data_IF_932176774993
#
_entry.id   IF_932176774993
#
_cell.length_a   1.000
_cell.length_b   1.000
_cell.length_c   1.000
_cell.angle_alpha   90.00
_cell.angle_beta   90.00
_cell.angle_gamma   90.00
#
_symmetry.space_group_name_H-M   'P 1'
#
loop_
_entity.id
_entity.type
_entity.pdbx_description
1 polymer ?
#
# COMPACT_ATOMS: atom_id res chain seq x y z
N UNK A 1 1.56 -13.02 6.36
CA UNK A 1 2.22 -13.37 5.73
C UNK A 1 3.92 -12.91 5.79
N UNK A 2 5.10 -13.42 5.93
CA UNK A 2 6.26 -12.57 5.40
C UNK A 2 6.64 -13.12 3.47
N UNK A 3 6.06 -11.92 2.85
CA UNK A 3 6.75 -12.09 1.28
C UNK A 3 7.99 -12.57 0.91
N UNK A 4 8.65 -13.60 0.08
CA UNK A 4 9.77 -13.54 -0.46
C UNK A 4 10.25 -12.28 -1.29
N UNK A 5 11.68 -12.64 -1.18
CA UNK A 5 12.56 -11.36 -1.80
C UNK A 5 12.61 -12.00 -3.41
N UNK A 6 12.76 -11.44 -4.11
CA UNK A 6 13.35 -11.41 -5.65
C UNK A 6 13.97 -10.56 -5.89
N UNK A 7 14.79 -11.00 -6.32
CA UNK A 7 16.21 -9.55 -6.95
C UNK A 7 16.64 -10.53 -8.36
N UNK A 8 16.99 -9.50 -9.24
CA UNK A 8 18.07 -9.62 -10.32
C UNK A 8 18.92 -8.86 -10.19
N UNK A 9 19.92 -9.80 -9.53
CA UNK A 9 21.31 -9.88 -10.34
C UNK A 9 22.29 -9.61 -11.11
N UNK A 10 21.90 -10.12 -11.89
CA UNK A 10 22.36 -9.90 -13.40
C UNK A 10 21.36 -9.99 -15.13
N UNK A 11 21.83 -9.45 -16.23
CA UNK A 11 20.68 -9.31 -16.77
C UNK A 11 21.72 -9.97 -18.17
N UNK A 12 21.71 -11.22 -18.58
CA UNK A 12 22.47 -11.64 -20.36
C UNK A 12 21.41 -11.36 -21.60
N UNK A 13 22.13 -11.43 -23.04
CA UNK A 13 21.21 -11.48 -23.89
C UNK A 13 20.32 -12.89 -23.90
N UNK A 14 20.86 -13.74 -23.31
CA UNK A 14 20.44 -15.23 -23.60
C UNK A 14 19.37 -15.19 -21.73
N UNK A 15 19.23 -14.66 -21.01
CA UNK A 15 18.66 -14.59 -19.46
C UNK A 15 19.03 -13.96 -19.08
N UNK A 16 18.42 -14.04 -17.41
CA UNK A 16 18.78 -13.52 -16.36
C UNK A 16 19.32 -14.40 -15.05
N UNK A 17 19.93 -13.75 -13.91
CA UNK A 17 20.30 -14.47 -12.81
C UNK A 17 19.26 -14.07 -11.81
N UNK A 18 18.40 -14.87 -11.33
CA UNK A 18 17.26 -14.38 -10.22
C UNK A 18 17.65 -15.12 -8.48
N UNK A 19 18.05 -13.54 -8.08
CA UNK A 19 18.25 -14.63 -6.91
C UNK A 19 16.85 -14.52 -5.86
N UNK A 20 17.00 -15.51 -5.14
CA UNK A 20 15.39 -15.16 -4.26
C UNK A 20 15.75 -15.82 -2.76
N UNK A 21 15.13 -15.21 -2.01
CA UNK A 21 15.63 -15.06 -0.57
C UNK A 21 14.36 -15.34 0.06
N UNK A 22 13.76 -16.41 1.15
CA UNK A 22 12.48 -16.51 1.90
C UNK A 22 13.11 -16.99 3.39
N UNK A 23 12.52 -17.11 4.02
CA UNK A 23 11.69 -17.76 5.34
C UNK A 23 11.69 -19.52 5.30
N UNK A 24 11.03 -19.42 4.26
CA UNK A 24 10.17 -20.79 4.10
C UNK A 24 10.88 -21.51 2.79
N UNK A 25 11.24 -23.25 3.19
CA UNK A 25 12.05 -23.88 2.69
C UNK A 25 11.08 -24.97 1.83
N UNK A 26 11.87 -25.22 0.81
CA UNK A 26 11.37 -26.09 0.11
C UNK A 26 10.53 -25.85 -1.29
N UNK A 27 10.00 -24.46 -1.62
CA UNK A 27 9.24 -23.61 -2.58
C UNK A 27 10.08 -23.71 -3.64
N UNK A 28 11.46 -24.29 -3.97
CA UNK A 28 12.24 -24.44 -5.29
C UNK A 28 11.57 -24.78 -6.47
N UNK A 29 10.79 -26.14 -5.98
CA UNK A 29 10.55 -26.41 -7.39
C UNK A 29 9.44 -25.77 -7.96
N UNK A 30 8.26 -25.29 -7.18
CA UNK A 30 7.30 -24.31 -6.94
C UNK A 30 7.42 -23.52 -7.82
N UNK A 31 8.86 -22.15 -7.66
CA UNK A 31 8.97 -20.86 -8.08
C UNK A 31 9.70 -21.67 -9.62
N UNK A 32 10.53 -22.60 -10.02
CA UNK A 32 10.41 -23.37 -11.32
C UNK A 32 9.27 -23.53 -12.39
N UNK A 33 8.14 -23.86 -11.64
CA UNK A 33 6.86 -23.55 -12.43
C UNK A 33 6.09 -22.76 -12.35
N UNK A 34 6.56 -22.02 -11.25
CA UNK A 34 5.35 -20.65 -11.59
C UNK A 34 6.13 -19.65 -12.68
N UNK A 35 7.43 -19.76 -12.94
CA UNK A 35 8.21 -18.56 -13.61
C UNK A 35 8.32 -19.68 -15.34
N UNK A 36 8.51 -20.64 -15.58
CA UNK A 36 8.07 -21.82 -16.56
C UNK A 36 5.81 -20.77 -16.84
N UNK A 37 5.36 -20.99 -15.90
CA UNK A 37 3.87 -21.17 -16.82
C UNK A 37 3.83 -19.43 -16.74
N UNK A 38 4.35 -18.52 -15.96
CA UNK A 38 4.61 -16.58 -16.64
C UNK A 38 4.97 -16.92 -17.56
N UNK A 39 6.31 -17.60 -18.00
CA UNK A 39 6.80 -17.01 -19.32
C UNK A 39 5.80 -17.51 -20.46
N UNK A 40 5.32 -19.08 -20.65
CA UNK A 40 4.44 -19.37 -21.58
C UNK A 40 3.12 -18.38 -21.50
N UNK A 41 2.42 -18.20 -20.71
CA UNK A 41 1.29 -17.54 -20.64
C UNK A 41 0.72 -16.01 -21.44
N UNK A 42 2.35 -15.37 -20.23
CA UNK A 42 1.86 -14.10 -20.52
C UNK A 42 3.25 -13.37 -21.62
N UNK A 43 4.19 -14.03 -21.81
CA UNK A 43 5.28 -13.49 -22.81
C UNK A 43 5.64 -14.76 -24.29
N UNK A 44 4.62 -15.81 -23.97
CA UNK A 44 4.24 -16.37 -25.21
C UNK A 44 5.82 -17.11 -25.45
N UNK A 45 6.72 -17.05 -24.64
CA UNK A 45 8.49 -17.53 -25.02
C UNK A 45 8.58 -18.95 -23.67
N UNK A 46 9.23 -19.71 -24.03
CA UNK A 46 9.78 -20.48 -23.67
C UNK A 46 10.70 -21.12 -22.59
N UNK A 47 11.17 -20.89 -21.49
CA UNK A 47 11.59 -20.30 -20.35
C UNK A 47 12.34 -21.52 -20.10
N UNK A 48 13.83 -21.91 -19.94
CA UNK A 48 14.60 -22.59 -19.12
C UNK A 48 14.91 -21.83 -17.82
N UNK A 49 14.56 -22.83 -16.81
CA UNK A 49 14.73 -22.41 -15.46
C UNK A 49 16.08 -23.60 -14.78
N UNK A 50 17.26 -22.98 -14.51
CA UNK A 50 18.33 -24.16 -13.62
C UNK A 50 18.45 -23.38 -12.11
N UNK A 51 18.44 -24.60 -11.84
CA UNK A 51 18.99 -23.95 -9.81
C UNK A 51 20.51 -24.04 -9.74
N UNK A 52 21.40 -22.53 -9.31
CA UNK A 52 22.93 -22.85 -9.80
C UNK A 52 22.90 -22.90 -8.34
N UNK A 53 22.48 -22.27 -7.06
CA UNK A 53 22.74 -22.52 -5.74
C UNK A 53 21.81 -22.44 -4.72
N UNK A 54 21.90 -23.46 -4.18
CA UNK A 54 20.98 -23.93 -3.12
C UNK A 54 21.44 -23.44 -1.76
N UNK A 55 21.14 -22.89 -1.18
CA UNK A 55 21.86 -22.33 0.47
C UNK A 55 20.63 -22.21 1.21
N UNK A 56 20.04 -23.31 2.12
CA UNK A 56 19.17 -23.50 3.06
C UNK A 56 19.58 -23.85 4.70
N UNK A 57 19.77 -21.90 5.00
CA UNK A 57 20.00 -22.10 6.41
C UNK A 57 18.76 -22.28 7.46
N UNK A 58 18.65 -22.83 8.83
CA UNK A 58 17.76 -22.74 9.55
C UNK A 58 16.68 -21.86 9.44
N UNK A 59 17.05 -20.32 9.40
CA UNK A 59 16.69 -18.87 9.19
C UNK A 59 16.42 -18.61 8.23
N UNK A 60 16.55 -18.51 6.82
CA UNK A 60 16.33 -18.37 5.56
C UNK A 60 17.57 -19.42 4.71
N UNK A 61 16.12 -19.36 3.56
CA UNK A 61 16.62 -20.11 1.68
C UNK A 61 17.11 -19.12 1.01
N UNK A 62 18.04 -18.73 0.16
CA UNK A 62 18.89 -18.34 -0.66
C UNK A 62 18.68 -19.48 -1.80
N UNK A 63 18.30 -18.92 -3.01
CA UNK A 63 18.57 -19.59 -3.97
C UNK A 63 18.72 -19.20 -5.41
N UNK A 64 19.98 -19.00 -5.92
CA UNK A 64 20.28 -18.24 -7.42
C UNK A 64 19.88 -19.23 -8.39
N UNK A 65 18.54 -18.82 -9.21
CA UNK A 65 18.02 -19.29 -10.56
C UNK A 65 18.79 -18.84 -11.19
N UNK A 66 19.24 -19.74 -12.89
CA UNK A 66 19.39 -18.92 -13.74
C UNK A 66 18.49 -19.33 -14.83
N UNK A 67 17.72 -18.10 -14.89
CA UNK A 67 16.46 -18.16 -16.52
C UNK A 67 17.00 -17.92 -17.55
N UNK A 68 16.92 -18.94 -18.18
CA UNK A 68 17.14 -18.42 -20.11
C UNK A 68 16.31 -18.60 -20.44
N UNK A 69 16.58 -17.08 -21.22
CA UNK A 69 15.10 -17.02 -22.60
C UNK A 69 15.82 -15.98 -23.29
N UNK A 70 15.25 -15.57 -24.55
CA UNK A 70 15.70 -15.09 -25.99
C UNK A 70 15.63 -13.42 -25.05
N UNK A 71 16.44 -13.09 -24.33
CA UNK A 71 16.69 -11.33 -24.15
C UNK A 71 16.83 -10.33 -24.72
N UNK A 72 16.95 -10.43 -26.08
CA UNK A 72 17.57 -9.17 -27.15
C UNK A 72 16.98 -7.92 -26.95
N UNK A 73 15.64 -7.93 -26.24
CA UNK A 73 15.43 -6.52 -25.96
C UNK A 73 15.69 -5.57 -24.86
N UNK A 74 16.94 -6.73 -23.88
CA UNK A 74 17.36 -6.01 -23.30
C UNK A 74 18.16 -5.23 -23.60
N UNK A 75 19.04 -5.38 -24.98
CA UNK A 75 20.28 -4.78 -25.47
C UNK A 75 19.75 -3.40 -25.77
N UNK A 76 18.43 -3.18 -26.41
CA UNK A 76 18.22 -2.24 -26.85
C UNK A 76 17.69 -1.26 -26.15
N UNK A 77 16.88 -1.88 -24.60
CA UNK A 77 16.54 -0.79 -23.38
C UNK A 77 17.98 -0.53 -23.10
N UNK A 78 19.11 -1.24 -22.46
CA UNK A 78 20.39 -0.77 -22.38
C UNK A 78 21.05 0.58 -23.07
N UNK A 79 20.87 -0.03 -24.62
CA UNK A 79 21.43 0.92 -25.65
C UNK A 79 20.79 2.73 -26.06
N UNK A 80 19.40 2.38 -25.01
CA UNK A 80 18.09 3.36 -25.45
C UNK A 80 18.32 4.33 -24.38
N UNK A 81 18.74 3.71 -23.02
CA UNK A 81 19.00 4.12 -21.44
C UNK A 81 20.60 5.22 -22.47
N UNK A 82 21.47 4.86 -22.75
CA UNK A 82 22.49 5.57 -23.59
C UNK A 82 22.20 6.47 -24.01
N UNK A 83 21.07 6.64 -25.27
CA UNK A 83 21.04 7.60 -25.82
C UNK A 83 20.57 8.76 -25.69
N UNK A 84 20.91 9.30 -24.59
CA UNK A 84 20.33 10.73 -23.99
C UNK A 84 22.31 10.86 -23.60
N UNK A 85 23.46 10.91 -24.61
CA UNK A 85 24.19 11.43 -23.82
C UNK A 85 24.43 12.67 -23.39
N UNK A 86 23.84 13.42 -23.80
CA UNK A 86 24.15 15.31 -24.01
C UNK A 86 23.16 16.15 -23.10
N UNK A 87 22.37 15.53 -22.20
CA UNK A 87 21.35 16.04 -20.94
C UNK A 87 22.31 16.88 -20.34
N UNK A 88 22.26 18.27 -20.45
CA UNK A 88 23.05 18.64 -19.44
C UNK A 88 22.94 18.62 -17.85
N UNK A 89 23.81 18.61 -17.30
CA UNK A 89 24.01 18.42 -15.95
C UNK A 89 22.92 19.26 -14.96
N UNK A 90 21.88 18.63 -14.52
CA UNK A 90 21.16 19.19 -13.37
C UNK A 90 21.92 19.58 -12.28
N UNK A 91 21.76 21.04 -12.05
CA UNK A 91 22.24 21.52 -10.47
C UNK A 91 21.80 20.88 -9.25
N UNK A 92 22.64 20.70 -8.20
CA UNK A 92 21.83 20.13 -6.65
C UNK A 92 20.77 20.88 -6.35
N UNK A 93 20.70 22.10 -6.37
CA UNK A 93 19.58 23.11 -6.08
C UNK A 93 18.20 22.54 -6.75
N UNK A 94 18.17 22.24 -8.10
CA UNK A 94 17.33 21.86 -8.90
C UNK A 94 16.96 20.82 -8.59
N UNK A 95 18.00 19.80 -8.22
CA UNK A 95 17.15 18.55 -8.05
C UNK A 95 16.81 18.18 -6.66
N UNK A 96 17.17 19.22 -5.71
CA UNK A 96 16.01 18.85 -4.43
C UNK A 96 15.11 20.11 -4.38
N UNK A 97 14.78 20.66 -5.22
CA UNK A 97 13.55 21.58 -5.92
C UNK A 97 12.44 20.25 -6.80
N UNK A 98 12.50 19.43 -7.39
CA UNK A 98 12.04 18.35 -7.83
C UNK A 98 11.64 17.06 -7.04
N UNK A 99 13.12 16.77 -6.56
CA UNK A 99 12.48 15.72 -5.25
C UNK A 99 12.50 16.20 -3.50
N UNK A 100 10.99 16.78 -3.73
CA UNK A 100 11.09 17.45 -2.11
C UNK A 100 11.21 16.33 -0.84
N UNK A 101 10.78 14.80 -1.27
CA UNK A 101 11.14 13.77 -0.64
C UNK A 101 11.97 13.28 -1.14
N UNK A 102 13.30 13.40 -0.63
CA UNK A 102 14.40 12.45 -0.77
C UNK A 102 15.28 12.33 0.85
N UNK A 103 16.17 11.33 1.18
CA UNK A 103 17.22 11.30 1.85
C UNK A 103 18.62 11.25 1.18
N UNK A 104 19.36 12.13 1.27
CA UNK A 104 20.69 11.63 1.01
C UNK A 104 22.12 11.43 1.91
N UNK A 105 22.28 9.87 1.97
CA UNK A 105 23.19 9.57 2.94
C UNK A 105 24.83 9.14 2.33
N UNK A 106 25.79 9.02 3.21
CA UNK A 106 26.78 8.64 2.67
C UNK A 106 27.45 6.85 2.86
N UNK A 107 28.22 6.59 2.50
CA UNK A 107 28.33 5.30 2.83
C UNK A 107 28.59 4.91 4.11
N UNK A 108 29.00 5.76 4.97
CA UNK A 108 28.55 5.33 6.81
C UNK A 108 27.60 5.08 7.25
N UNK A 109 26.35 5.49 5.86
CA UNK A 109 25.13 5.57 6.37
C UNK A 109 24.52 6.84 7.39
N UNK A 110 25.09 7.63 7.37
CA UNK A 110 25.14 9.36 7.77
C UNK A 110 24.04 10.09 6.93
N UNK A 111 22.96 10.54 7.39
CA UNK A 111 22.22 11.33 6.69
C UNK A 111 23.29 12.84 6.03
N UNK A 112 23.24 13.42 4.94
CA UNK A 112 23.92 14.79 4.87
C UNK A 112 23.12 15.87 4.30
N UNK A 113 21.98 14.90 3.70
CA UNK A 113 20.71 16.26 3.08
C UNK A 113 19.39 15.57 3.22
N UNK A 114 18.58 16.46 3.41
CA UNK A 114 17.54 16.15 3.25
C UNK A 114 16.14 16.89 2.53
N UNK A 115 15.34 16.41 1.66
CA UNK A 115 14.50 17.33 0.65
C UNK A 115 13.39 17.79 1.62
N UNK A 116 13.32 19.39 1.47
CA UNK A 116 12.43 20.31 2.08
C UNK A 116 11.11 19.98 2.97
N UNK A 117 10.61 18.90 2.02
CA UNK A 117 9.15 18.60 2.58
C UNK A 117 9.50 17.14 3.49
N UNK A 118 10.57 16.37 3.35
CA UNK A 118 11.08 15.78 4.52
C UNK A 118 11.28 16.46 5.70
N UNK A 119 12.25 17.36 5.60
CA UNK A 119 12.65 17.97 6.44
C UNK A 119 11.88 18.56 7.35
N UNK A 120 10.71 19.24 7.06
CA UNK A 120 9.66 20.38 7.56
C UNK A 120 8.81 18.60 8.19
N UNK A 121 8.99 17.92 8.53
CA UNK A 121 8.06 16.60 9.16
C UNK A 121 8.74 16.61 10.37
N UNK A 122 9.99 17.08 10.87
CA UNK A 122 10.85 16.81 12.03
C UNK A 122 10.60 18.25 12.61
N UNK A 123 10.63 18.40 13.91
CA UNK A 123 10.49 19.55 15.04
C UNK A 123 11.95 19.80 14.67
N UNK A 124 13.09 19.47 14.36
CA UNK A 124 14.36 20.22 14.45
C UNK A 124 15.39 20.15 13.15
N UNK A 125 15.56 21.10 12.97
CA UNK A 125 16.60 21.30 11.24
C UNK A 125 18.16 20.64 11.77
N UNK A 126 18.11 21.11 13.08
CA UNK A 126 19.41 20.89 13.26
C UNK A 126 20.21 19.45 13.47
N UNK A 127 19.60 18.71 13.68
CA UNK A 127 19.75 17.11 14.54
C UNK A 127 20.13 16.25 13.48
N UNK A 128 19.05 16.39 12.41
CA UNK A 128 19.38 15.06 11.63
C UNK A 128 20.44 15.06 10.54
N UNK A 129 21.02 15.82 10.57
CA UNK A 129 22.39 16.04 9.24
C UNK A 129 23.66 15.29 10.08
N UNK A 130 24.15 14.75 9.94
CA UNK A 130 25.32 14.06 10.46
C UNK A 130 24.60 12.73 11.31
N UNK A 131 23.37 12.58 11.45
CA UNK A 131 23.04 11.36 12.53
C UNK A 131 22.85 10.03 11.40
N UNK A 132 23.01 8.53 12.15
CA UNK A 132 22.66 7.63 11.58
C UNK A 132 21.73 7.21 11.06
N UNK A 133 21.52 6.60 9.75
CA UNK A 133 20.15 6.76 8.98
C UNK A 133 19.20 5.67 9.95
N UNK A 134 20.12 4.19 10.88
CA UNK A 134 18.88 3.19 11.74
C UNK A 134 18.35 4.32 12.82
N UNK A 135 19.15 5.32 13.20
CA UNK A 135 18.33 5.79 14.24
C UNK A 135 17.08 7.10 13.95
N UNK A 136 17.00 7.39 12.48
CA UNK A 136 16.04 8.11 12.55
C UNK A 136 14.88 7.50 11.46
N UNK A 137 15.53 6.10 10.93
CA UNK A 137 14.08 5.16 10.07
C UNK A 137 14.71 4.21 10.39
N UNK A 138 13.47 3.10 10.81
CA UNK A 138 13.40 1.50 10.68
C UNK A 138 13.17 1.45 9.34
N UNK A 139 13.95 0.84 8.88
CA UNK A 139 13.59 -0.27 7.44
C UNK A 139 12.27 -1.35 7.93
N UNK A 140 11.37 -1.24 7.33
CA UNK A 140 10.42 -2.63 7.29
C UNK A 140 10.33 -3.36 6.42
N UNK A 141 10.26 -2.92 4.85
CA UNK A 141 10.77 -3.51 3.53
C UNK A 141 11.83 -3.19 2.85
N UNK A 142 12.51 -4.20 2.06
CA UNK A 142 12.85 -5.66 2.58
C UNK A 142 13.25 -5.68 3.89
N UNK A 143 13.31 -7.12 4.21
CA UNK A 143 13.83 -7.56 5.80
C UNK A 143 14.93 -7.92 5.85
N UNK A 144 15.84 -6.70 6.00
CA UNK A 144 17.21 -7.02 5.56
C UNK A 144 17.57 -6.02 6.27
N UNK A 145 19.38 -6.15 7.36
CA UNK A 145 19.57 -4.83 8.00
C UNK A 145 19.61 -3.81 6.84
N UNK A 146 20.10 -2.69 7.68
CA UNK A 146 19.85 -1.60 7.09
C UNK A 146 21.66 -0.93 7.00
N UNK A 147 22.36 -1.50 5.80
CA UNK A 147 24.17 -1.61 5.33
C UNK A 147 23.91 -1.29 4.34
N UNK A 148 25.13 -0.48 4.24
CA UNK A 148 25.57 0.29 2.95
C UNK A 148 25.39 -1.01 1.42
N UNK A 149 25.92 -2.25 1.88
CA UNK A 149 26.31 -3.31 1.07
C UNK A 149 24.64 -3.36 0.29
N UNK A 150 23.92 -4.08 1.14
CA UNK A 150 22.69 -4.58 0.86
C UNK A 150 21.63 -3.27 0.31
N UNK A 151 21.94 -1.95 0.75
CA UNK A 151 21.04 -0.89 -0.50
C UNK A 151 22.31 -0.67 -1.59
N UNK A 152 23.41 -1.22 -1.39
CA UNK A 152 23.74 -1.07 -3.33
C UNK A 152 23.60 -2.36 -4.31
N UNK A 153 23.55 -3.32 -3.32
CA UNK A 153 23.05 -4.44 -3.80
C UNK A 153 21.50 -4.60 -4.58
N UNK A 154 20.39 -3.97 -3.48
CA UNK A 154 19.12 -3.96 -3.42
C UNK A 154 18.31 -2.97 -4.26
N UNK A 155 18.98 -1.67 -4.21
CA UNK A 155 18.61 -0.49 -4.61
C UNK A 155 18.10 -0.37 -5.66
N UNK A 156 18.67 -1.21 -6.77
CA UNK A 156 17.95 -0.85 -8.26
C UNK A 156 16.60 -1.46 -8.40
N UNK A 157 16.15 -2.39 -8.06
CA UNK A 157 14.92 -3.30 -8.22
C UNK A 157 13.81 -3.30 -7.46
N UNK A 158 14.25 -2.67 -5.97
CA UNK A 158 13.64 -3.28 -4.94
C UNK A 158 13.34 -2.04 -4.21
N UNK A 159 11.92 -1.49 -4.16
CA UNK A 159 11.39 -0.79 -3.46
C UNK A 159 11.28 -1.34 -1.90
N UNK A 160 12.14 0.22 -1.35
CA UNK A 160 11.84 0.12 0.56
C UNK A 160 10.65 0.44 0.73
N UNK A 161 10.59 0.41 2.20
CA UNK A 161 9.51 0.58 2.83
C UNK A 161 10.25 1.34 4.16
N UNK A 162 10.43 2.47 4.88
CA UNK A 162 11.22 3.09 5.98
C UNK A 162 10.04 3.69 6.87
N UNK A 163 10.21 3.65 7.97
CA UNK A 163 9.06 4.21 8.82
C UNK A 163 10.05 5.01 9.73
N UNK A 164 9.23 6.24 10.46
CA UNK A 164 9.97 7.23 11.24
C UNK A 164 10.15 6.34 12.67
N UNK A 165 11.08 6.74 13.10
CA UNK A 165 11.75 6.68 15.19
C UNK A 165 10.72 7.61 15.39
N UNK A 166 11.21 8.88 15.07
CA UNK A 166 11.24 9.74 15.88
C UNK A 166 9.33 10.51 15.64
N UNK A 167 8.93 11.15 16.56
CA UNK A 167 7.73 11.53 16.89
C UNK A 167 7.54 13.24 15.80
N UNK A 168 6.88 13.07 15.09
CA UNK A 168 6.18 14.24 14.07
C UNK A 168 6.34 15.22 14.36
N UNK A 169 6.34 16.79 14.18
CA UNK A 169 5.67 17.58 14.46
C UNK A 169 4.58 17.57 14.20
N UNK A 170 3.76 17.87 15.81
CA UNK A 170 2.04 17.81 15.86
C UNK A 170 1.86 19.22 15.95
N UNK A 171 1.30 19.64 14.79
CA UNK A 171 0.58 21.03 15.26
C UNK A 171 -0.43 20.97 15.77
N UNK A 172 -0.52 21.01 17.07
CA UNK A 172 -1.60 20.91 18.18
C UNK A 172 -1.39 22.53 18.31
N UNK A 173 -2.04 23.29 17.30
CA UNK A 173 -2.36 24.90 16.83
C UNK A 173 -3.87 25.24 17.69
N UNK A 174 -3.93 25.22 19.11
CA UNK A 174 -4.50 26.22 19.82
C UNK A 174 -4.59 26.02 21.74
N UNK A 175 -3.22 26.66 21.87
CA UNK A 175 -3.27 26.76 23.41
C UNK A 175 -4.62 27.78 23.65
N UNK A 176 -5.98 26.87 24.04
CA UNK A 176 -6.73 27.70 25.04
C UNK A 176 -5.91 27.67 26.78
N UNK A 177 -5.41 28.63 26.82
CA UNK A 177 -5.77 29.45 28.48
C UNK A 177 -6.55 29.00 29.17
N UNK A 178 -6.77 27.70 29.61
CA UNK A 178 -7.76 28.08 31.00
C UNK A 178 -6.39 26.86 32.06
N UNK A 179 -6.79 27.54 33.43
CA UNK A 179 -5.86 26.85 33.83
C UNK A 179 -6.88 26.55 34.96
N UNK A 180 -6.68 24.79 35.31
CA UNK A 180 -7.35 24.42 36.79
C UNK A 180 -6.78 22.94 36.93
N UNK A 181 -5.47 22.94 37.61
CA UNK A 181 -4.98 21.47 38.29
C UNK A 181 -5.87 20.66 38.70
N UNK A 182 -5.72 19.44 38.39
CA UNK A 182 -6.38 18.31 39.09
C UNK A 182 -6.74 16.87 38.26
N UNK A 183 -6.35 16.20 37.63
CA UNK A 183 -6.75 14.30 37.81
C UNK A 183 -6.06 13.24 36.96
N UNK A 184 -4.92 12.66 37.93
CA UNK A 184 -4.86 11.35 37.81
C UNK A 184 -4.52 10.38 36.39
N UNK A 185 -3.78 9.55 36.49
CA UNK A 185 -3.64 8.59 35.42
C UNK A 185 -4.35 7.87 35.26
N UNK A 186 -4.99 7.63 34.20
CA UNK A 186 -6.04 6.45 33.42
C UNK A 186 -5.12 5.77 32.36
N UNK A 187 -4.78 4.32 33.70
CA UNK A 187 -4.21 3.18 32.88
C UNK A 187 -5.43 2.39 32.24
N UNK A 188 -5.59 2.57 30.21
CA UNK A 188 -6.30 1.68 29.85
C UNK A 188 -6.40 1.83 28.65
N UNK A 189 -5.28 1.56 27.81
CA UNK A 189 -5.39 0.68 26.08
C UNK A 189 -6.13 2.00 24.87
N UNK A 190 -5.03 2.35 24.05
CA UNK A 190 -5.05 3.23 22.73
C UNK A 190 -4.82 4.46 22.86
N UNK A 191 -3.60 4.67 23.18
CA UNK A 191 -3.66 5.81 22.19
C UNK A 191 -1.35 6.48 22.20
N UNK A 192 -0.77 5.50 21.36
CA UNK A 192 0.28 5.94 21.40
C UNK A 192 0.24 6.86 20.22
N UNK A 193 0.34 7.73 20.20
CA UNK A 193 -0.18 8.73 19.09
C UNK A 193 1.65 9.53 18.85
N UNK A 194 2.40 8.74 18.76
CA UNK A 194 3.76 9.31 17.72
C UNK A 194 3.03 8.82 16.27
N UNK A 195 2.54 9.74 15.69
CA UNK A 195 2.37 9.88 14.16
C UNK A 195 3.87 9.34 13.58
N UNK A 196 3.78 8.04 13.41
CA UNK A 196 5.07 7.61 12.53
C UNK A 196 4.74 7.34 10.86
N UNK A 197 5.57 8.27 10.42
CA UNK A 197 5.13 8.50 8.48
C UNK A 197 5.88 7.33 8.58
N UNK A 198 5.09 6.73 7.32
CA UNK A 198 5.76 5.36 6.34
C UNK A 198 5.83 6.16 5.16
N UNK A 199 7.74 6.02 4.50
CA UNK A 199 7.90 6.27 3.33
C UNK A 199 8.43 5.61 2.74
N UNK A 200 7.12 5.46 1.53
CA UNK A 200 8.06 4.01 0.49
C UNK A 200 9.04 4.71 -0.91
N UNK A 201 9.74 4.22 -1.50
CA UNK A 201 10.78 4.92 -2.40
C UNK A 201 11.70 3.48 -2.70
N UNK A 202 12.47 4.36 -3.75
CA UNK A 202 13.88 3.65 -4.60
C UNK A 202 15.06 4.02 -3.38
N UNK A 203 16.11 3.28 -3.25
CA UNK A 203 17.49 3.74 -3.47
C UNK A 203 18.07 3.83 -4.63
N UNK A 204 18.35 4.73 -5.30
CA UNK A 204 19.37 5.20 -6.11
C UNK A 204 21.18 5.59 -5.74
N UNK A 205 21.95 4.86 -6.10
CA UNK A 205 23.26 5.17 -5.77
C UNK A 205 23.77 6.57 -6.96
N UNK A 206 24.36 7.80 -6.73
CA UNK A 206 24.75 9.09 -7.68
C UNK A 206 26.25 8.79 -7.24
N UNK A 207 27.43 8.33 -8.53
CA UNK A 207 28.56 7.60 -8.60
C UNK A 207 29.31 9.21 -8.11
N UNK A 208 28.81 10.47 -9.21
CA UNK A 208 29.16 12.09 -8.93
C UNK A 208 29.33 12.86 -7.16
N UNK A 209 28.47 11.88 -6.53
CA UNK A 209 28.44 12.41 -5.21
C UNK A 209 29.12 11.34 -3.99
N UNK A 210 29.73 10.44 -4.72
CA UNK A 210 29.66 8.79 -3.50
C UNK A 210 28.66 8.81 -2.94
N UNK A 211 27.10 8.90 -2.84
CA UNK A 211 26.63 9.00 -1.87
C UNK A 211 24.47 7.95 -2.80
N UNK A 212 24.12 7.72 -1.57
CA UNK A 212 22.95 7.00 -2.00
C UNK A 212 22.17 8.03 -1.68
N UNK A 213 21.16 7.98 -2.26
CA UNK A 213 19.99 9.03 -2.50
C UNK A 213 18.72 8.07 -2.05
N UNK A 214 17.87 7.84 -1.46
CA UNK A 214 16.47 7.59 -1.21
C UNK A 214 15.41 8.34 -1.82
N UNK A 215 15.13 8.37 -2.58
CA UNK A 215 13.69 9.09 -3.38
C UNK A 215 12.19 8.45 -2.90
N UNK A 216 11.67 8.81 -1.98
CA UNK A 216 10.29 8.66 -1.66
C UNK A 216 9.19 9.31 -1.40
N UNK A 217 8.36 8.54 -1.40
CA UNK A 217 7.12 9.55 -1.26
C UNK A 217 6.34 9.01 0.62
N UNK A 218 5.25 9.48 1.08
CA UNK A 218 4.01 9.37 2.21
C UNK A 218 3.20 8.23 1.74
N UNK A 219 3.40 7.21 2.13
CA UNK A 219 1.87 6.64 2.40
C UNK A 219 1.21 7.15 3.26
N UNK A 220 0.15 7.98 2.62
CA UNK A 220 -1.15 8.72 3.20
C UNK A 220 -2.50 7.95 2.20
N UNK A 221 -3.43 7.53 3.95
CA UNK A 221 -4.08 6.96 3.08
C UNK A 221 -5.97 8.14 3.14
N UNK A 222 -5.88 9.33 3.65
CA UNK A 222 -6.43 10.45 4.33
C UNK A 222 -5.83 11.79 4.34
N UNK A 223 -6.54 12.88 3.67
CA UNK A 223 -6.48 14.33 4.16
C UNK A 223 -6.22 14.78 5.76
N UNK A 224 -6.76 13.56 6.44
CA UNK A 224 -6.71 13.77 8.13
C UNK A 224 -5.67 13.11 8.45
N UNK A 225 -4.85 12.21 8.37
CA UNK A 225 -3.61 11.83 7.98
C UNK A 225 -2.50 12.64 7.96
N UNK A 226 -2.75 13.58 6.21
CA UNK A 226 -1.42 13.88 6.11
C UNK A 226 -1.43 15.71 7.12
N UNK A 227 -3.08 16.21 6.93
CA UNK A 227 -2.59 17.33 7.74
C UNK A 227 -2.09 17.09 9.62
N UNK A 228 -2.45 15.77 9.90
CA UNK A 228 -1.87 15.92 11.06
C UNK A 228 -0.32 15.14 11.64
N UNK A 229 -0.07 14.99 10.33
CA UNK A 229 1.54 14.75 9.93
C UNK A 229 2.09 16.31 9.61
N UNK A 230 1.27 16.92 9.75
CA UNK A 230 1.91 18.70 9.01
C UNK A 230 1.95 18.32 7.93
N UNK A 231 1.43 17.60 6.76
CA UNK A 231 1.82 17.88 5.42
C UNK A 231 0.71 19.31 4.44
N UNK A 232 1.17 19.57 3.28
CA UNK A 232 -0.12 20.07 2.99
C UNK A 232 -0.06 18.99 1.40
N UNK A 233 -1.01 19.38 0.68
CA UNK A 233 -1.22 19.20 -0.98
C UNK A 233 0.09 19.77 -1.69
N UNK A 234 0.72 21.11 -1.31
CA UNK A 234 1.80 21.88 -2.32
C UNK A 234 2.96 20.74 -1.76
N UNK A 235 3.13 20.54 -0.58
CA UNK A 235 4.42 19.65 -0.38
C UNK A 235 4.42 18.63 -1.14
N UNK A 236 3.59 17.47 -1.51
CA UNK A 236 3.35 16.81 -2.39
C UNK A 236 4.20 16.75 -3.92
N UNK A 237 5.05 15.90 -4.26
CA UNK A 237 5.61 16.13 -5.57
C UNK A 237 4.52 15.90 -6.58
N UNK A 238 4.57 16.97 -7.76
CA UNK A 238 3.35 16.74 -8.82
C UNK A 238 3.71 15.80 -9.77
N UNK A 239 5.06 15.52 -9.97
CA UNK A 239 5.49 14.07 -10.58
C UNK A 239 5.43 12.83 -10.40
N UNK A 240 4.98 12.71 -9.30
CA UNK A 240 5.32 11.13 -8.24
C UNK A 240 3.72 10.50 -8.51
N UNK A 241 2.62 11.00 -8.82
CA UNK A 241 1.48 10.73 -9.35
C UNK A 241 0.64 10.66 -7.21
N UNK A 242 1.29 10.76 -6.83
CA UNK A 242 0.78 10.59 -4.94
C UNK A 242 -0.07 11.34 -4.69
N UNK A 243 0.18 12.83 -5.32
CA UNK A 243 -1.28 13.96 -5.09
C UNK A 243 -2.73 13.20 -5.69
N UNK A 244 -2.46 13.17 -7.28
CA UNK A 244 -3.06 12.00 -7.42
C UNK A 244 -4.31 11.12 -7.16
N UNK A 245 -3.56 9.92 -6.73
CA UNK A 245 -3.64 8.96 -6.10
C UNK A 245 -4.56 9.57 -4.72
N UNK A 246 -4.15 10.43 -4.01
CA UNK A 246 -4.44 10.85 -2.65
C UNK A 246 -6.03 11.67 -2.91
N UNK A 247 -6.45 11.98 -4.03
CA UNK A 247 -7.61 13.06 -4.59
C UNK A 247 -8.21 11.59 -4.45
N UNK A 248 -7.91 11.16 -5.58
CA UNK A 248 -8.91 9.55 -6.47
C UNK A 248 -9.26 8.83 -5.02
N UNK A 249 -8.23 8.88 -4.40
CA UNK A 249 -8.92 7.73 -3.08
C UNK A 249 -10.12 8.77 -2.33
N UNK A 250 -9.69 9.61 -2.07
CA UNK A 250 -10.93 10.78 -1.38
C UNK A 250 -12.24 10.75 -2.09
N UNK A 251 -12.32 10.73 -3.72
CA UNK A 251 -13.35 10.40 -4.59
C UNK A 251 -13.89 9.44 -4.59
N UNK A 252 -13.32 8.46 -4.58
CA UNK A 252 -13.57 7.33 -4.23
C UNK A 252 -14.54 6.64 -2.80
N UNK A 253 -13.59 7.15 -1.93
CA UNK A 253 -14.43 6.82 -0.56
C UNK A 253 -15.63 8.30 -0.43
N UNK A 254 -15.99 9.10 -0.91
CA UNK A 254 -17.25 9.72 -1.11
C UNK A 254 -17.60 9.08 -1.90
N UNK A 255 -17.60 9.02 -3.07
CA UNK A 255 -18.51 8.19 -4.14
C UNK A 255 -19.49 6.70 -3.39
N UNK A 256 -18.13 6.20 -2.64
CA UNK A 256 -18.75 5.01 -1.87
C UNK A 256 -19.83 5.32 -0.40
N UNK A 257 -19.45 6.44 0.24
CA UNK A 257 -20.23 6.72 1.13
C UNK A 257 -21.77 7.46 0.59
N UNK A 258 -21.44 7.84 -0.66
CA UNK A 258 -22.86 8.53 -0.98
C UNK A 258 -23.70 6.88 -1.61
N UNK A 259 -22.83 6.04 -1.80
CA UNK A 259 -23.72 4.40 -2.84
C UNK A 259 -24.68 4.21 -1.18
N UNK A 260 -23.59 4.13 0.12
CA UNK A 260 -24.34 3.29 1.12
C UNK A 260 -25.81 4.47 1.39
N UNK A 261 -25.29 5.59 1.83
CA UNK A 261 -26.57 6.44 1.82
C UNK A 261 -27.90 6.50 1.46
N UNK A 262 -27.94 6.09 0.36
CA UNK A 262 -28.55 5.64 -1.30
C UNK A 262 -29.36 4.40 -0.45
N UNK A 263 -28.30 3.56 -0.16
CA UNK A 263 -28.85 1.98 0.30
C UNK A 263 -29.88 2.14 1.18
N UNK A 264 -29.03 3.30 2.30
CA UNK A 264 -30.46 3.19 3.55
C UNK A 264 -31.13 4.08 3.05
N UNK A 265 -31.03 4.71 2.41
CA UNK A 265 -32.51 5.50 1.88
C UNK A 265 -33.47 4.43 1.24
N UNK A 266 -33.01 3.65 0.27
CA UNK A 266 -34.07 2.27 -0.60
C UNK A 266 -34.31 1.13 1.07
N UNK A 267 -33.49 1.08 1.95
CA UNK A 267 -34.10 0.52 3.12
C UNK A 267 -35.60 0.90 3.32
N UNK A 268 -34.89 1.91 3.82
CA UNK A 268 -36.37 2.57 4.94
C UNK A 268 -37.41 2.76 4.00
N UNK A 269 -37.25 3.01 2.87
CA UNK A 269 -38.65 3.02 1.52
C UNK A 269 -38.89 1.36 1.56
N UNK A 270 -38.32 0.58 1.50
CA UNK A 270 -38.67 -0.94 1.27
C UNK A 270 -39.60 -1.26 2.66
N UNK A 271 -38.69 -1.09 4.06
CA UNK A 271 -39.88 -0.95 4.71
C UNK A 271 -41.11 0.01 5.17
N UNK A 272 -41.02 0.93 4.67
CA UNK A 272 -42.42 1.67 4.44
C UNK A 272 -43.58 1.01 3.91
N UNK A 273 -42.76 0.83 2.37
CA UNK A 273 -43.97 -0.05 1.56
C UNK A 273 -44.31 -1.85 2.28
N UNK A 274 -43.39 -2.41 3.19
CA UNK A 274 -43.46 -3.51 3.58
C UNK A 274 -44.65 -3.23 4.42
N UNK A 275 -44.46 -2.35 5.72
CA UNK A 275 -45.79 -2.23 6.30
C UNK A 275 -47.29 -1.90 5.27
N UNK A 276 -47.12 -1.15 4.56
CA UNK A 276 -47.96 -0.96 3.74
C UNK A 276 -48.95 -2.17 3.16
N UNK A 277 -48.14 -3.41 2.62
CA UNK A 277 -48.61 -4.34 2.46
C UNK A 277 -48.99 -5.08 3.66
N UNK A 278 -48.50 -5.11 4.57
CA UNK A 278 -49.02 -5.90 5.72
C UNK A 278 -50.59 -5.20 6.33
N UNK A 279 -50.66 -3.85 6.03
CA UNK A 279 -51.84 -3.52 6.66
C UNK A 279 -52.82 -3.57 5.46
N UNK A 280 -52.91 -3.88 4.07
CA UNK A 280 -53.44 -4.07 3.28
C UNK A 280 -54.19 -5.84 3.28
N UNK A 281 -52.72 -6.77 3.30
CA UNK A 281 -53.11 -8.01 3.47
C UNK A 281 -53.86 -7.85 4.81
N UNK A 282 -53.74 -7.24 5.96
CA UNK A 282 -54.64 -7.91 7.35
C UNK A 282 -56.09 -7.02 6.70
N UNK A 283 -56.23 -6.44 6.13
CA UNK A 283 -57.58 -5.65 5.43
C UNK A 283 -58.41 -7.03 4.69
N UNK A 284 -57.53 -7.41 4.08
CA UNK A 284 -57.89 -8.65 2.85
C UNK A 284 -58.43 -9.93 3.28
N UNK A 285 -57.50 -10.12 4.99
CA UNK A 285 -57.74 -11.30 5.51
C UNK A 285 -59.13 -11.13 6.14
N UNK A 286 -59.39 -9.69 7.13
CA UNK A 286 -60.56 -9.38 7.96
C UNK A 286 -61.88 -9.46 6.77
N UNK A 287 -61.70 -8.94 5.40
CA UNK A 287 -62.67 -9.17 4.57
C UNK A 287 -63.25 -10.41 4.31
N UNK A 288 -61.89 -11.27 3.96
CA UNK A 288 -62.05 -12.71 3.55
C UNK A 288 -63.06 -13.48 4.71
N UNK A 289 -62.49 -13.64 6.02
CA UNK A 289 -62.87 -14.01 7.30
C UNK A 289 -64.67 -13.38 7.80
N UNK A 290 -65.04 -12.36 7.37
CA UNK A 290 -66.24 -12.21 6.94
C UNK A 290 -67.01 -12.29 6.23
N UNK A 291 -66.64 -12.78 4.95
CA UNK A 291 -67.55 -13.34 4.13
C UNK A 291 -67.76 -14.93 4.03
N UNK A 292 -67.18 -15.94 4.44
CA UNK A 292 -67.00 -17.16 4.88
C UNK A 292 -66.27 -17.81 6.23
N UNK A 293 -66.78 -18.52 6.67
CA UNK A 293 -66.69 -19.57 7.94
C UNK A 293 -65.03 -19.46 7.95
N UNK A 294 -64.23 -19.47 9.21
CA UNK A 294 -62.93 -19.66 9.29
C UNK A 294 -62.24 -20.76 9.06
N UNK A 295 -62.88 -22.32 9.22
CA UNK A 295 -62.29 -23.12 8.84
C UNK A 295 -61.78 -22.93 6.70
N UNK A 296 -62.85 -22.63 6.37
CA UNK A 296 -62.30 -22.58 4.55
C UNK A 296 -61.75 -21.38 4.58
N UNK A 297 -62.09 -20.30 4.77
CA UNK A 297 -61.16 -19.50 4.72
C UNK A 297 -59.48 -19.65 5.11
N UNK A 298 -59.04 -20.09 6.05
CA UNK A 298 -57.76 -20.38 6.10
C UNK A 298 -57.41 -21.93 5.22
N UNK A 299 -58.30 -22.69 4.76
CA UNK A 299 -57.48 -23.88 3.69
C UNK A 299 -56.85 -22.82 2.08
N UNK A 300 -58.23 -22.32 1.81
CA UNK A 300 -57.87 -20.80 0.93
C UNK A 300 -56.68 -20.23 1.28
N UNK A 301 -56.23 -19.45 2.37
CA UNK A 301 -54.97 -18.76 2.54
C UNK A 301 -53.88 -20.11 2.66
N UNK A 302 -54.01 -21.18 2.53
CA UNK A 302 -52.60 -22.08 2.16
C UNK A 302 -52.85 -22.28 0.98
N UNK A 303 -53.26 -22.02 -0.14
CA UNK A 303 -53.32 -22.19 -1.40
C UNK A 303 -54.31 -23.60 -1.71
N UNK A 304 -54.62 -24.06 -1.04
CA UNK A 304 -55.92 -25.35 -1.47
C UNK A 304 -56.82 -24.71 -2.39
N UNK A 305 -57.41 -25.36 -3.14
CA UNK A 305 -58.45 -24.99 -4.35
C UNK A 305 -59.38 -24.86 -3.37
N UNK A 306 -60.55 -24.03 -4.04
CA UNK A 306 -62.11 -24.06 -3.76
C UNK A 306 -62.57 -25.43 -4.11
N UNK A 307 -62.47 -26.10 -4.89
CA UNK A 307 -63.14 -27.24 -5.49
C UNK A 307 -62.83 -28.71 -4.58
N UNK A 308 -62.20 -28.39 -3.98
CA UNK A 308 -61.41 -29.41 -3.05
C UNK A 308 -62.16 -29.78 -2.04
N UNK A 309 -63.00 -28.41 -1.24
CA UNK A 309 -63.51 -28.25 -0.11
C UNK A 309 -64.76 -28.09 0.19
N UNK A 310 -65.74 -28.40 -1.35
CA UNK A 310 -67.21 -28.65 -1.26
C UNK A 310 -66.96 -30.05 -1.64
N UNK A 311 -67.32 -30.79 -0.44
CA UNK A 311 -67.98 -31.78 -0.51
C UNK A 311 -69.32 -31.59 -1.16
N UNK A 312 -70.21 -32.60 -2.76
CA UNK A 312 -71.03 -32.63 -2.77
C UNK A 312 -72.30 -33.41 -2.07
#
# INVERSE_FOLDING_TARGET
MKSPLFHVLEEDENGALLQYKSRRRGFQRYIVGQLKECGSRFYHEEIYVRIQEDLSTNEYTRIIFRVDFNNSAAKETSKRLHCFPNLPDITSDTFFKVFPFCVLFDPSMRITHMGKSIKSLFPYDTVVNGRHLDEIFRLIRPDIPLEWSNMLSYGRHIVFLMESRIALRSDKGTKSNDGTVTKKPKTTAGMTGSSAIRLKGQMKWISSWNMMVFLCHPILSTTEEMMNIGLTLHDLNFYDGSSEILIAGMQHARQLQAAIDKQHAWISKLQATKVELQEWRRKGKRLLYSMMPRHIAQMLQQGIVANSICEV
#
